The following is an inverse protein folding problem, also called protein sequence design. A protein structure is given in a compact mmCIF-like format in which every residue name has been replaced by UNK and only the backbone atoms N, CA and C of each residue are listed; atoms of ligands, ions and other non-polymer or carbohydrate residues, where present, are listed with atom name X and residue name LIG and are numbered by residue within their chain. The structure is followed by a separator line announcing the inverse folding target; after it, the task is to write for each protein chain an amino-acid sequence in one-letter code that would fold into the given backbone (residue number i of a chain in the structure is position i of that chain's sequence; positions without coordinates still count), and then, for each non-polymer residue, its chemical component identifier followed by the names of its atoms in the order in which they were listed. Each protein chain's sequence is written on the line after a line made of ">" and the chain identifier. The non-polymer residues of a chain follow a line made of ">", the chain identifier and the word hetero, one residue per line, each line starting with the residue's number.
data_IF_584735906306
#
_entry.id   IF_584735906306
#
_cell.length_a   1.000
_cell.length_b   1.000
_cell.length_c   1.000
_cell.angle_alpha   90.00
_cell.angle_beta   90.00
_cell.angle_gamma   90.00
#
_symmetry.space_group_name_H-M   'P 1'
#
loop_
_entity.id
_entity.type
_entity.pdbx_description
1 polymer ?
#
# COMPACT_ATOMS: atom_id res chain seq x y z
N UNK A 1 20.37 15.44 7.17
CA UNK A 1 21.87 15.41 7.97
C UNK A 1 21.41 14.99 9.51
N UNK A 2 20.62 15.69 10.50
CA UNK A 2 20.17 15.41 11.86
C UNK A 2 18.97 14.99 12.58
N UNK A 3 17.88 15.34 11.23
CA UNK A 3 16.46 14.23 12.00
C UNK A 3 16.78 12.82 11.97
N UNK A 4 16.70 12.26 11.11
CA UNK A 4 17.18 10.70 10.48
C UNK A 4 17.86 10.15 12.14
N UNK A 5 19.04 10.54 11.97
CA UNK A 5 20.29 10.21 12.73
C UNK A 5 19.65 9.91 14.02
N UNK A 6 18.81 11.19 14.47
CA UNK A 6 18.61 11.57 15.89
C UNK A 6 17.25 10.45 16.37
N UNK A 7 16.87 10.29 15.60
CA UNK A 7 15.48 8.82 15.83
C UNK A 7 16.26 7.80 15.89
N UNK A 8 17.26 7.47 15.23
CA UNK A 8 17.92 5.97 15.19
C UNK A 8 18.64 6.05 16.95
N UNK A 9 19.69 7.08 17.39
CA UNK A 9 20.29 6.76 18.07
C UNK A 9 19.66 7.01 20.16
N UNK A 10 17.76 7.86 19.41
CA UNK A 10 17.31 7.57 20.84
C UNK A 10 16.43 6.04 21.07
N UNK A 11 17.02 5.56 20.43
CA UNK A 11 16.76 3.41 20.32
C UNK A 11 17.55 2.68 20.84
N UNK A 12 18.49 3.26 21.12
CA UNK A 12 19.85 2.64 21.03
C UNK A 12 20.47 2.66 22.74
N UNK A 13 20.00 4.05 23.45
CA UNK A 13 20.44 4.26 24.61
C UNK A 13 19.98 3.80 25.93
N UNK A 14 18.62 2.86 25.68
CA UNK A 14 17.41 2.19 26.63
C UNK A 14 18.49 0.73 27.40
N UNK A 15 19.19 0.77 27.71
CA UNK A 15 19.69 -0.53 28.23
C UNK A 15 20.80 -0.17 29.49
N UNK A 16 20.06 0.13 30.94
CA UNK A 16 21.11 0.32 31.78
C UNK A 16 20.02 1.29 32.86
N UNK A 17 18.85 1.25 33.60
CA UNK A 17 18.74 1.38 34.70
C UNK A 17 17.29 0.67 35.28
N UNK A 18 17.30 0.03 36.02
CA UNK A 18 16.47 -0.93 36.96
C UNK A 18 15.87 0.39 38.22
N UNK A 19 14.51 0.46 38.12
CA UNK A 19 13.81 1.56 39.01
C UNK A 19 12.35 1.32 39.39
N UNK A 20 11.68 -0.21 39.51
CA UNK A 20 10.16 0.52 39.94
C UNK A 20 9.94 2.03 40.67
N UNK A 21 8.31 2.58 39.74
CA UNK A 21 7.42 3.42 40.14
C UNK A 21 6.65 3.29 39.24
N UNK A 22 5.78 3.63 40.01
CA UNK A 22 3.82 3.78 39.39
C UNK A 22 3.15 4.02 37.92
N UNK A 23 2.24 4.03 38.34
CA UNK A 23 1.52 4.30 36.71
C UNK A 23 1.06 5.80 36.87
N UNK A 24 1.92 6.57 36.26
CA UNK A 24 1.62 7.69 35.76
C UNK A 24 0.81 7.94 34.58
N UNK A 25 -1.10 8.18 35.08
CA UNK A 25 -1.91 8.71 33.89
C UNK A 25 -1.16 10.00 33.22
N UNK A 26 -0.90 10.11 31.99
CA UNK A 26 -0.96 10.44 31.10
C UNK A 26 -1.88 10.30 30.54
N UNK A 27 -3.11 11.47 30.17
CA UNK A 27 -3.81 11.30 29.66
C UNK A 27 -4.04 11.11 28.13
N UNK A 28 -4.52 10.01 27.62
CA UNK A 28 -4.54 9.46 26.28
C UNK A 28 -5.67 10.33 26.12
N UNK A 29 -5.48 11.39 25.04
CA UNK A 29 -6.40 12.26 24.32
C UNK A 29 -6.99 10.43 23.62
N UNK A 30 -8.05 10.48 23.11
CA UNK A 30 -8.85 9.49 22.62
C UNK A 30 -8.11 9.79 21.12
N UNK A 31 -7.81 8.94 20.22
CA UNK A 31 -7.80 9.05 18.62
C UNK A 31 -9.44 9.12 18.38
N UNK A 32 -9.96 10.31 18.34
CA UNK A 32 -11.21 10.29 17.87
C UNK A 32 -11.35 10.34 16.61
N UNK A 33 -10.68 8.96 15.94
CA UNK A 33 -11.36 8.32 14.31
C UNK A 33 -13.05 8.22 14.28
N UNK A 34 -13.35 9.21 13.99
CA UNK A 34 -14.51 8.97 13.58
C UNK A 34 -14.95 8.58 12.33
N UNK A 35 -15.22 7.56 11.55
CA UNK A 35 -15.48 6.89 10.60
C UNK A 35 -17.21 7.61 10.39
N UNK A 36 -17.57 8.27 10.45
CA UNK A 36 -18.39 9.05 9.65
C UNK A 36 -18.04 10.07 8.56
N UNK A 37 -17.75 10.03 7.28
CA UNK A 37 -18.78 9.76 6.32
C UNK A 37 -18.76 8.56 5.24
N UNK A 38 -19.66 8.14 4.62
CA UNK A 38 -19.32 7.88 3.26
C UNK A 38 -20.11 6.38 2.99
N UNK A 39 -20.78 5.92 4.31
CA UNK A 39 -21.81 4.40 4.14
C UNK A 39 -23.14 5.26 3.62
N UNK A 40 -23.54 6.62 4.23
CA UNK A 40 -25.00 7.33 3.82
C UNK A 40 -25.47 7.10 2.26
N UNK A 41 -24.88 6.75 0.98
CA UNK A 41 -25.07 6.62 0.01
C UNK A 41 -26.15 5.52 -0.37
N UNK A 42 -25.53 3.98 -0.08
CA UNK A 42 -26.31 2.92 -0.04
C UNK A 42 -27.34 2.44 0.31
N UNK A 43 -28.91 1.94 -0.06
CA UNK A 43 -29.48 1.12 -0.09
C UNK A 43 -29.24 0.04 1.31
N UNK A 44 -28.34 -0.05 2.22
CA UNK A 44 -28.13 -0.69 2.96
C UNK A 44 -28.88 -0.18 4.70
N UNK A 45 -29.09 -1.29 5.28
CA UNK A 45 -29.46 -1.35 6.59
C UNK A 45 -28.77 -0.84 7.22
N UNK A 46 -29.08 0.38 8.31
CA UNK A 46 -28.88 1.47 8.98
C UNK A 46 -27.89 0.79 10.48
N UNK A 47 -28.46 -0.68 10.65
CA UNK A 47 -28.03 -1.34 12.00
C UNK A 47 -26.62 -1.95 11.45
N UNK A 48 -26.95 -2.64 10.32
CA UNK A 48 -25.26 -3.41 10.04
C UNK A 48 -24.80 -2.15 9.35
N UNK A 49 -24.61 -0.77 9.69
CA UNK A 49 -23.66 -0.17 9.29
C UNK A 49 -23.26 0.41 10.34
N UNK A 50 -23.65 0.15 11.57
CA UNK A 50 -23.39 0.82 12.72
C UNK A 50 -22.64 -0.15 13.42
N UNK A 51 -22.84 -1.60 13.07
CA UNK A 51 -21.94 -2.78 13.47
C UNK A 51 -20.72 -2.62 12.73
N UNK A 52 -20.75 -2.03 11.75
CA UNK A 52 -19.69 -2.47 10.57
C UNK A 52 -18.73 -1.44 11.17
N UNK A 53 -19.09 0.03 11.50
CA UNK A 53 -18.68 0.86 12.24
C UNK A 53 -17.79 0.59 13.71
N UNK A 54 -18.32 -0.17 14.45
CA UNK A 54 -18.03 -0.52 15.82
C UNK A 54 -17.14 -1.41 15.94
N UNK A 55 -17.08 -2.68 14.64
CA UNK A 55 -16.29 -3.97 14.31
C UNK A 55 -15.07 -3.30 14.26
N UNK A 56 -14.98 -2.47 13.23
CA UNK A 56 -13.80 -1.33 12.65
C UNK A 56 -12.71 -0.41 13.66
N UNK A 57 -13.85 0.21 14.39
CA UNK A 57 -13.06 1.13 14.92
C UNK A 57 -12.68 0.49 16.74
N UNK A 58 -13.48 -0.66 16.90
CA UNK A 58 -13.31 -1.54 18.60
C UNK A 58 -11.56 -2.41 17.71
N UNK A 59 -11.89 -2.90 16.70
CA UNK A 59 -10.35 -3.96 16.20
C UNK A 59 -9.35 -2.42 15.76
N UNK A 60 -9.27 -1.25 15.43
CA UNK A 60 -8.24 -0.81 15.16
C UNK A 60 -7.78 0.23 16.43
N UNK A 61 -8.46 0.56 17.27
CA UNK A 61 -8.19 1.06 18.92
C UNK A 61 -7.17 0.12 19.10
N UNK A 62 -7.58 -0.65 19.41
CA UNK A 62 -6.42 -1.67 20.63
C UNK A 62 -5.32 -2.26 19.51
N UNK A 63 -5.71 -2.86 18.28
CA UNK A 63 -4.67 -3.14 17.25
C UNK A 63 -3.79 -4.85 18.30
N UNK A 64 -4.90 -5.63 19.46
CA UNK A 64 -4.61 -6.58 19.21
C UNK A 64 -5.09 -7.40 18.37
N UNK A 65 -4.63 -8.87 18.66
CA UNK A 65 -5.19 -10.36 17.92
C UNK A 65 -6.81 -10.31 18.35
N UNK A 66 -6.92 -10.63 19.90
CA UNK A 66 -8.01 -10.32 20.65
C UNK A 66 -9.14 -9.43 19.95
N UNK A 67 -8.76 -8.11 19.94
CA UNK A 67 -9.84 -6.64 19.44
C UNK A 67 -9.92 -7.37 18.03
N UNK A 68 -9.23 -7.55 17.34
CA UNK A 68 -9.34 -8.06 15.78
C UNK A 68 -10.43 -9.34 15.52
N UNK A 69 -10.19 -10.30 16.36
CA UNK A 69 -11.09 -11.05 16.51
C UNK A 69 -12.73 -10.29 17.02
N UNK A 70 -12.69 -10.33 18.19
CA UNK A 70 -13.87 -9.57 18.51
C UNK A 70 -14.90 -8.86 17.93
N UNK A 71 -13.75 -8.24 16.76
CA UNK A 71 -14.53 -7.50 15.66
C UNK A 71 -15.18 -8.13 14.60
N UNK A 72 -14.30 -9.20 14.34
CA UNK A 72 -14.56 -10.12 12.98
C UNK A 72 -16.17 -10.62 14.07
N UNK A 73 -16.22 -11.43 15.59
CA UNK A 73 -17.03 -11.96 15.73
C UNK A 73 -18.36 -11.00 15.62
N UNK A 74 -18.75 -9.48 15.97
CA UNK A 74 -19.27 -8.55 15.79
C UNK A 74 -20.18 -8.57 14.16
N UNK A 75 -19.07 -8.92 13.04
CA UNK A 75 -19.39 -8.83 12.16
C UNK A 75 -20.37 -9.96 11.84
N UNK A 76 -19.70 -11.12 12.18
CA UNK A 76 -20.12 -12.29 11.70
C UNK A 76 -21.97 -12.38 12.34
N UNK A 77 -22.16 -12.08 13.61
CA UNK A 77 -23.24 -12.07 13.94
C UNK A 77 -24.11 -11.59 13.19
N UNK A 78 -23.65 -9.78 12.65
CA UNK A 78 -24.64 -8.90 11.60
C UNK A 78 -24.55 -9.84 10.52
N UNK A 79 -24.01 -10.75 9.87
CA UNK A 79 -24.38 -11.78 8.64
C UNK A 79 -25.26 -12.62 9.02
N UNK A 80 -25.22 -13.30 10.60
CA UNK A 80 -26.52 -14.28 10.56
C UNK A 80 -27.51 -13.92 10.98
N UNK A 81 -27.83 -12.28 11.22
CA UNK A 81 -29.25 -11.59 11.77
C UNK A 81 -29.67 -10.67 10.28
N UNK A 82 -29.03 -10.93 8.76
CA UNK A 82 -29.42 -10.45 7.73
C UNK A 82 -30.61 -11.37 7.39
N UNK A 83 -31.47 -11.00 6.78
CA UNK A 83 -32.70 -12.28 6.11
C UNK A 83 -31.46 -12.61 4.55
N UNK A 84 -32.24 -14.12 4.03
CA UNK A 84 -31.55 -14.56 3.19
C UNK A 84 -30.98 -14.48 2.20
N UNK A 85 -30.23 -14.41 1.09
CA UNK A 85 -29.41 -14.20 0.61
C UNK A 85 -31.43 -13.84 -0.99
N UNK A 86 -31.73 -12.90 -1.44
CA UNK A 86 -32.23 -13.06 -2.94
C UNK A 86 -33.82 -12.48 -2.20
N UNK A 87 -33.48 -12.31 -0.97
CA UNK A 87 -35.20 -11.26 -0.34
C UNK A 87 -35.27 -10.37 -0.70
N UNK A 88 -34.19 -9.27 -0.33
CA UNK A 88 -34.15 -8.00 -0.20
C UNK A 88 -32.87 -7.18 -0.70
N UNK A 89 -32.93 -6.66 -1.60
CA UNK A 89 -31.91 -5.98 -2.36
C UNK A 89 -31.24 -4.99 -0.95
N UNK A 90 -31.47 -4.59 -0.71
CA UNK A 90 -31.11 -3.69 0.66
C UNK A 90 -30.15 -4.53 2.42
N UNK A 91 -30.72 -5.61 1.98
CA UNK A 91 -29.83 -6.96 2.58
C UNK A 91 -28.89 -7.25 2.06
N UNK A 92 -29.34 -7.22 0.78
CA UNK A 92 -27.76 -8.10 0.21
C UNK A 92 -26.50 -6.87 -0.29
N UNK A 93 -27.38 -5.56 -0.32
CA UNK A 93 -26.36 -4.98 0.13
C UNK A 93 -25.56 -4.71 1.08
N UNK A 94 -26.27 -4.52 2.19
CA UNK A 94 -25.79 -5.08 3.50
C UNK A 94 -24.69 -6.58 4.20
N UNK A 95 -25.03 -7.05 3.37
CA UNK A 95 -24.20 -8.88 3.23
C UNK A 95 -22.84 -8.14 2.82
N UNK A 96 -22.77 -8.00 1.55
CA UNK A 96 -21.49 -7.21 0.70
C UNK A 96 -20.55 -6.33 1.55
N UNK A 97 -21.65 -5.37 1.93
CA UNK A 97 -20.86 -4.62 2.82
C UNK A 97 -20.31 -4.65 4.23
N UNK A 98 -20.75 -6.02 4.63
CA UNK A 98 -20.13 -6.84 5.87
C UNK A 98 -18.85 -7.54 5.58
N UNK A 99 -18.87 -8.61 4.91
CA UNK A 99 -18.23 -9.22 3.81
C UNK A 99 -16.61 -8.37 3.46
N UNK A 100 -16.95 -6.95 2.85
CA UNK A 100 -16.30 -6.25 2.86
C UNK A 100 -15.04 -6.20 4.30
N UNK A 101 -16.05 -5.38 4.89
CA UNK A 101 -15.21 -5.20 6.55
C UNK A 101 -14.80 -6.18 6.95
N UNK A 102 -15.30 -7.90 6.65
CA UNK A 102 -14.42 -8.82 7.36
C UNK A 102 -13.16 -8.98 6.36
N UNK A 103 -12.99 -8.90 5.31
CA UNK A 103 -12.05 -8.54 4.14
C UNK A 103 -10.99 -7.78 4.48
N UNK A 104 -11.46 -6.85 5.19
CA UNK A 104 -10.40 -5.81 5.76
C UNK A 104 -9.75 -6.17 6.98
N UNK A 105 -10.70 -6.85 7.99
CA UNK A 105 -9.62 -7.21 9.27
C UNK A 105 -9.23 -8.05 9.34
N UNK A 106 -9.19 -9.06 8.34
CA UNK A 106 -8.96 -10.16 7.65
C UNK A 106 -7.04 -10.20 7.61
N UNK A 107 -7.41 -9.23 6.33
CA UNK A 107 -6.13 -8.54 5.64
C UNK A 107 -5.23 -8.24 6.90
N UNK A 108 -6.00 -7.07 7.43
CA UNK A 108 -4.70 -6.26 8.57
C UNK A 108 -4.32 -7.25 9.60
N UNK A 109 -4.87 -8.32 9.42
CA UNK A 109 -4.10 -9.59 10.69
C UNK A 109 -3.61 -10.63 10.10
N UNK A 110 -2.77 -10.56 8.73
CA UNK A 110 -2.22 -11.06 7.65
C UNK A 110 -2.55 -12.15 7.57
N UNK A 111 -4.16 -12.57 7.32
CA UNK A 111 -4.94 -13.47 6.93
C UNK A 111 -5.40 -13.15 5.53
N UNK A 112 -4.75 -13.30 3.92
CA UNK A 112 -5.05 -12.91 3.14
C UNK A 112 -5.56 -14.07 2.54
N UNK A 113 -5.93 -15.75 2.88
CA UNK A 113 -6.54 -16.52 2.26
C UNK A 113 -8.09 -16.37 2.58
N UNK A 114 -8.33 -15.61 3.79
CA UNK A 114 -9.53 -15.28 4.75
C UNK A 114 -10.10 -14.22 4.29
N UNK A 115 -9.70 -12.90 3.88
CA UNK A 115 -9.68 -12.15 3.32
C UNK A 115 -10.38 -11.85 1.72
N UNK A 116 -9.20 -13.06 1.05
CA UNK A 116 -10.01 -13.36 -0.18
C UNK A 116 -11.04 -14.03 -0.56
N UNK A 117 -11.51 -15.40 -0.02
CA UNK A 117 -12.70 -15.88 0.32
C UNK A 117 -14.01 -15.42 0.69
N UNK A 118 -13.94 -13.94 1.65
CA UNK A 118 -14.58 -13.34 1.94
C UNK A 118 -15.12 -11.92 0.57
N UNK A 119 -14.13 -11.99 -0.08
CA UNK A 119 -14.38 -11.04 -1.17
C UNK A 119 -14.81 -11.57 -2.32
N UNK A 120 -14.68 -12.92 -2.60
CA UNK A 120 -14.85 -13.68 -3.70
C UNK A 120 -16.47 -14.33 -2.77
N UNK A 121 -16.92 -14.44 -2.18
CA UNK A 121 -18.46 -14.03 -1.84
C UNK A 121 -19.22 -13.10 -2.20
N UNK A 122 -18.66 -12.08 -2.80
CA UNK A 122 -19.04 -10.65 -2.32
C UNK A 122 -19.68 -10.51 -3.83
N UNK A 123 -18.81 -11.11 -4.58
CA UNK A 123 -18.82 -11.12 -6.28
C UNK A 123 -19.92 -12.26 -6.75
N UNK A 124 -20.31 -13.14 -5.79
CA UNK A 124 -21.40 -13.97 -6.02
C UNK A 124 -22.72 -13.78 -5.63
N UNK A 125 -22.60 -13.33 -4.84
CA UNK A 125 -24.11 -12.21 -4.40
C UNK A 125 -24.79 -11.05 -6.15
N UNK A 126 -25.64 -11.78 -6.54
CA UNK A 126 -26.32 -11.14 -7.72
C UNK A 126 -27.21 -10.22 -7.83
N UNK A 127 -27.20 -9.80 -6.83
CA UNK A 127 -28.39 -8.90 -6.55
C UNK A 127 -27.86 -7.55 -5.62
N UNK A 128 -26.52 -7.65 -5.07
CA UNK A 128 -25.47 -6.47 -4.58
C UNK A 128 -25.39 -5.39 -5.47
N UNK A 129 -25.39 -4.32 -5.20
CA UNK A 129 -25.08 -3.09 -5.86
C UNK A 129 -23.43 -3.63 -6.88
N UNK A 130 -23.80 -2.56 -7.65
CA UNK A 130 -22.04 -2.75 -8.54
C UNK A 130 -21.17 -1.82 -7.95
N UNK A 131 -20.93 -0.68 -7.16
CA UNK A 131 -20.52 -0.20 -6.27
C UNK A 131 -19.70 -1.05 -5.56
N UNK A 132 -20.32 -2.05 -4.73
CA UNK A 132 -20.10 -3.16 -3.81
C UNK A 132 -19.46 -4.15 -4.66
N UNK A 133 -19.94 -4.60 -5.51
CA UNK A 133 -18.96 -5.38 -6.16
C UNK A 133 -17.96 -5.41 -7.12
N UNK A 134 -17.88 -3.83 -7.16
CA UNK A 134 -16.08 -2.98 -7.47
C UNK A 134 -15.48 -3.21 -6.50
N UNK A 135 -16.23 -1.93 -5.02
CA UNK A 135 -15.53 -2.18 -4.12
C UNK A 135 -14.52 -3.77 -4.08
N UNK A 136 -15.18 -4.95 -3.82
CA UNK A 136 -14.84 -6.48 -3.99
C UNK A 136 -13.63 -6.73 -5.05
N UNK A 137 -13.94 -6.46 -6.50
CA UNK A 137 -13.00 -6.54 -7.29
C UNK A 137 -11.59 -5.70 -7.26
N UNK A 138 -11.86 -4.60 -6.70
CA UNK A 138 -10.58 -3.62 -6.83
C UNK A 138 -9.57 -4.44 -5.18
N UNK A 139 -10.20 -4.66 -4.23
CA UNK A 139 -9.18 -5.51 -3.19
C UNK A 139 -8.99 -6.32 -3.45
N UNK A 140 -9.32 -7.56 -4.32
CA UNK A 140 -8.60 -8.98 -4.29
C UNK A 140 -7.67 -8.51 -5.67
N UNK A 141 -7.69 -7.97 -6.34
CA UNK A 141 -6.61 -7.51 -7.34
C UNK A 141 -5.73 -6.84 -6.69
N UNK A 142 -5.77 -5.96 -5.67
CA UNK A 142 -5.04 -5.38 -5.03
C UNK A 142 -4.17 -6.62 -3.79
N UNK A 143 -4.98 -7.37 -3.39
CA UNK A 143 -4.04 -8.76 -2.66
C UNK A 143 -3.74 -9.60 -3.27
N UNK A 144 -3.84 -9.83 -4.63
CA UNK A 144 -3.42 -10.70 -5.42
C UNK A 144 -1.77 -9.97 -6.16
N UNK A 145 -1.67 -8.69 -6.23
CA UNK A 145 -0.63 -8.00 -6.75
C UNK A 145 0.44 -7.76 -5.63
N UNK A 146 -0.17 -7.78 -4.00
CA UNK A 146 0.89 -7.69 -2.34
C UNK A 146 1.24 -9.72 -2.67
N UNK A 147 0.14 -10.69 -3.07
CA UNK A 147 0.83 -11.81 -2.92
C UNK A 147 2.23 -12.60 -3.58
N UNK A 148 2.34 -11.40 -4.90
CA UNK A 148 2.93 -11.22 -6.35
C UNK A 148 2.28 -12.55 -7.16
N UNK A 149 0.74 -12.42 -7.15
CA UNK A 149 0.12 -13.42 -8.19
C UNK A 149 -0.20 -12.31 -9.21
N UNK A 150 0.49 -12.04 -10.62
CA UNK A 150 0.70 -10.86 -11.22
C UNK A 150 -0.83 -11.22 -12.43
N UNK A 151 -0.22 -12.93 -12.83
CA UNK A 151 -1.20 -13.23 -13.80
C UNK A 151 -2.37 -13.48 -13.21
N UNK A 152 -3.31 -14.22 -12.46
CA UNK A 152 -4.22 -13.86 -11.85
C UNK A 152 -4.89 -12.38 -11.67
N UNK A 153 -4.03 -11.65 -10.74
CA UNK A 153 -4.70 -9.87 -10.94
C UNK A 153 -4.99 -9.47 -12.30
N UNK A 154 -4.01 -10.21 -13.16
CA UNK A 154 -4.65 -8.92 -14.60
C UNK A 154 -5.75 -10.28 -15.36
N UNK A 155 -6.44 -11.55 -15.03
CA UNK A 155 -7.62 -11.49 -15.22
C UNK A 155 -8.45 -11.18 -14.21
N UNK A 156 -8.11 -10.81 -13.12
CA UNK A 156 -9.59 -10.16 -12.00
C UNK A 156 -9.65 -9.24 -12.60
N UNK A 157 -8.83 -8.10 -12.87
CA UNK A 157 -8.82 -6.79 -14.17
C UNK A 157 -9.63 -6.71 -15.16
N UNK A 158 -9.53 -8.11 -16.20
CA UNK A 158 -10.47 -8.33 -17.24
C UNK A 158 -11.19 -8.36 -16.79
N UNK A 159 -11.90 -9.30 -15.88
CA UNK A 159 -12.85 -9.69 -15.24
C UNK A 159 -13.85 -8.64 -15.18
N UNK A 160 -13.24 -7.62 -14.27
CA UNK A 160 -13.65 -6.46 -13.77
C UNK A 160 -14.07 -5.16 -15.29
N UNK A 161 -13.29 -5.16 -16.06
CA UNK A 161 -13.86 -4.12 -16.80
C UNK A 161 -15.03 -5.31 -17.92
N UNK A 162 -15.10 -6.13 -17.97
CA UNK A 162 -16.16 -6.97 -18.63
C UNK A 162 -17.45 -6.81 -17.49
N UNK A 163 -17.59 -6.89 -16.29
CA UNK A 163 -18.86 -6.71 -15.31
C UNK A 163 -18.79 -5.35 -15.53
N UNK A 164 -18.65 -4.11 -16.08
CA UNK A 164 -18.66 -2.63 -15.91
C UNK A 164 -19.31 -2.39 -17.99
N UNK A 165 -18.99 -3.30 -18.67
CA UNK A 165 -19.11 -3.68 -20.15
C UNK A 165 -21.01 -4.30 -20.13
N UNK A 166 -20.74 -5.03 -19.35
CA UNK A 166 -21.89 -6.11 -19.21
C UNK A 166 -23.31 -5.02 -18.71
N UNK A 167 -22.73 -4.06 -17.75
CA UNK A 167 -23.80 -3.88 -16.74
C UNK A 167 -24.53 -1.88 -17.23
N UNK A 168 -24.00 -1.82 -18.01
CA UNK A 168 -23.92 -0.23 -19.12
C UNK A 168 -25.45 0.04 -19.30
N UNK A 169 -26.29 0.56 -18.22
CA UNK A 169 -27.28 1.27 -18.33
C UNK A 169 -27.36 2.72 -19.49
N UNK A 170 -27.98 2.75 -20.55
CA UNK A 170 -28.12 4.13 -21.57
C UNK A 170 -27.91 5.03 -20.36
N UNK A 171 -27.39 5.50 -19.00
CA UNK A 171 -27.62 6.55 -18.26
C UNK A 171 -26.49 7.25 -18.41
N UNK A 172 -26.31 8.52 -19.13
CA UNK A 172 -25.23 9.18 -18.35
C UNK A 172 -25.22 9.72 -17.29
N UNK A 173 -24.80 9.48 -16.04
CA UNK A 173 -24.59 9.92 -14.67
C UNK A 173 -23.14 10.15 -14.53
N UNK A 174 -22.70 11.11 -13.32
CA UNK A 174 -21.37 10.68 -13.52
C UNK A 174 -20.57 9.74 -12.59
N UNK A 175 -21.65 8.97 -11.75
CA UNK A 175 -21.31 8.22 -10.88
C UNK A 175 -20.33 6.63 -11.52
N UNK A 176 -21.48 6.45 -12.76
CA UNK A 176 -20.98 5.52 -13.68
C UNK A 176 -19.50 6.10 -14.36
N UNK A 177 -19.40 6.73 -14.55
CA UNK A 177 -17.54 7.40 -14.97
C UNK A 177 -16.68 7.16 -13.99
N UNK A 178 -16.82 7.85 -12.63
CA UNK A 178 -16.35 7.56 -11.95
C UNK A 178 -15.84 6.22 -11.49
N UNK A 179 -16.68 5.04 -12.02
CA UNK A 179 -16.49 3.67 -11.19
C UNK A 179 -15.94 3.08 -13.01
N UNK A 180 -15.81 3.40 -13.77
CA UNK A 180 -15.12 3.30 -15.02
C UNK A 180 -13.36 3.70 -14.91
N UNK A 181 -13.82 4.86 -14.41
CA UNK A 181 -12.28 5.50 -14.25
C UNK A 181 -11.76 4.60 -13.38
N UNK A 182 -12.37 4.41 -12.32
CA UNK A 182 -11.15 3.53 -11.48
C UNK A 182 -11.19 1.68 -11.80
N UNK A 183 -11.65 1.09 -12.56
CA UNK A 183 -11.31 -0.24 -12.88
C UNK A 183 -10.64 0.03 -14.33
N UNK A 184 -10.53 1.18 -14.98
CA UNK A 184 -9.15 1.57 -16.12
C UNK A 184 -8.18 1.79 -15.18
N UNK A 185 -7.67 2.28 -13.84
CA UNK A 185 -6.68 2.94 -13.05
C UNK A 185 -6.24 1.20 -12.30
N UNK A 186 -7.11 0.36 -12.04
CA UNK A 186 -6.84 -0.77 -11.74
C UNK A 186 -5.96 -2.06 -12.76
N UNK A 187 -6.86 -1.11 -13.81
CA UNK A 187 -6.20 -2.60 -15.35
C UNK A 187 -4.96 -2.05 -15.34
N UNK A 188 -4.91 -0.37 -15.23
CA UNK A 188 -3.26 0.26 -15.93
C UNK A 188 -2.21 -0.22 -14.73
N UNK A 189 -3.00 -0.64 -13.56
CA UNK A 189 -1.71 -0.45 -12.19
C UNK A 189 -1.41 -1.53 -12.46
N UNK A 190 -2.02 -2.97 -13.12
CA UNK A 190 -1.86 -4.61 -13.66
C UNK A 190 -0.56 -4.10 -14.41
N UNK A 191 -1.16 -3.86 -15.32
CA UNK A 191 -0.24 -3.56 -16.59
C UNK A 191 1.18 -2.71 -16.36
N UNK A 192 0.69 -1.81 -15.69
CA UNK A 192 2.45 -1.45 -14.93
C UNK A 192 3.33 -2.45 -14.38
N UNK A 193 2.88 -3.08 -13.40
CA UNK A 193 3.32 -3.88 -12.55
C UNK A 193 3.92 -5.33 -13.61
N UNK A 194 3.30 -5.64 -14.87
CA UNK A 194 3.60 -6.84 -15.86
C UNK A 194 4.69 -6.02 -16.54
N UNK A 195 5.10 -4.86 -16.29
CA UNK A 195 6.36 -3.77 -16.95
C UNK A 195 5.35 -3.78 -18.69
N UNK A 196 4.08 -3.50 -19.16
CA UNK A 196 3.41 -3.46 -20.03
C UNK A 196 3.20 -1.93 -19.84
N UNK A 197 4.40 -0.94 -20.15
CA UNK A 197 4.22 0.69 -19.82
C UNK A 197 3.09 1.33 -21.03
N UNK A 198 3.03 0.85 -22.44
CA UNK A 198 2.21 1.20 -23.45
C UNK A 198 0.89 1.09 -23.38
N UNK A 199 0.38 -0.46 -22.99
CA UNK A 199 -0.47 -0.80 -22.42
C UNK A 199 -1.34 -0.29 -21.38
N UNK A 200 -0.43 0.12 -20.16
CA UNK A 200 -0.99 1.13 -19.13
C UNK A 200 -1.41 2.54 -19.49
N UNK A 201 -0.35 2.98 -20.50
CA UNK A 201 -0.89 4.65 -21.39
C UNK A 201 -2.27 4.67 -21.54
N UNK A 202 -3.24 3.43 -21.90
CA UNK A 202 -4.05 3.45 -23.18
C UNK A 202 -5.22 3.56 -21.85
N UNK A 203 -4.97 2.48 -21.25
CA UNK A 203 -5.79 3.00 -19.68
C UNK A 203 -5.98 4.12 -18.63
N UNK A 204 -4.85 4.88 -18.73
CA UNK A 204 -4.87 5.81 -18.25
C UNK A 204 -5.33 6.91 -19.33
N UNK A 205 -5.19 6.99 -20.15
CA UNK A 205 -5.34 8.40 -21.22
C UNK A 205 -7.16 8.39 -20.80
N UNK A 206 -7.27 9.47 -20.71
CA UNK A 206 -8.68 10.51 -20.54
C UNK A 206 -8.89 10.74 -19.30
N UNK A 207 -7.99 9.55 -18.16
CA UNK A 207 -8.16 9.98 -16.43
C UNK A 207 -8.35 11.68 -16.31
N UNK A 208 -7.26 12.26 -17.09
CA UNK A 208 -6.70 13.88 -16.89
C UNK A 208 -8.11 14.58 -17.19
N UNK A 209 -8.64 14.24 -17.82
CA UNK A 209 -10.01 15.13 -18.12
C UNK A 209 -11.24 14.94 -17.05
N UNK A 210 -11.28 13.96 -16.17
CA UNK A 210 -11.89 13.86 -15.80
C UNK A 210 -12.26 14.31 -14.04
N UNK A 211 -12.46 15.65 -13.67
CA UNK A 211 -11.47 16.09 -12.37
C UNK A 211 -11.94 15.63 -10.95
N UNK A 212 -12.47 14.65 -11.20
CA UNK A 212 -12.97 13.97 -9.59
C UNK A 212 -11.89 12.76 -9.70
N UNK A 213 -11.47 11.82 -10.24
CA UNK A 213 -10.79 10.98 -9.44
C UNK A 213 -9.92 11.08 -8.37
N UNK A 214 -9.97 10.54 -6.97
CA UNK A 214 -9.68 10.75 -6.09
C UNK A 214 -8.78 9.39 -5.45
N UNK A 215 -8.48 9.10 -4.27
CA UNK A 215 -7.94 7.77 -3.45
C UNK A 215 -7.07 7.42 -4.77
N UNK A 216 -7.00 6.13 -4.59
CA UNK A 216 -6.48 5.26 -5.23
C UNK A 216 -5.79 4.78 -6.57
N UNK A 217 -6.90 5.46 -7.60
CA UNK A 217 -6.87 5.69 -9.01
C UNK A 217 -6.15 6.91 -9.18
N UNK A 218 -5.98 8.04 -8.61
CA UNK A 218 -5.30 9.10 -8.95
C UNK A 218 -3.79 8.20 -8.56
N UNK A 219 -3.99 7.79 -7.32
CA UNK A 219 -2.14 7.10 -7.19
C UNK A 219 -1.65 6.82 -8.21
N UNK A 220 -2.51 5.62 -8.52
CA UNK A 220 -2.07 4.94 -9.69
C UNK A 220 -2.03 5.36 -10.39
N UNK A 221 -2.39 6.58 -10.74
CA UNK A 221 -2.37 7.70 -12.37
C UNK A 221 -0.53 7.84 -12.02
N UNK A 222 -0.83 8.77 -10.77
CA UNK A 222 0.46 9.33 -10.35
C UNK A 222 2.21 8.46 -10.68
N UNK A 223 1.70 7.22 -10.31
CA UNK A 223 3.08 5.74 -10.38
C UNK A 223 3.36 5.82 -12.14
N UNK A 224 1.85 5.79 -12.62
CA UNK A 224 2.33 5.81 -13.98
C UNK A 224 3.03 6.86 -14.90
N UNK A 225 2.36 8.04 -14.80
CA UNK A 225 3.51 9.55 -14.70
C UNK A 225 4.64 10.03 -14.11
N UNK A 226 4.66 8.83 -12.76
CA UNK A 226 6.47 8.77 -12.70
C UNK A 226 7.10 7.74 -13.58
N UNK A 227 6.62 6.78 -13.70
CA UNK A 227 7.36 6.21 -14.24
C UNK A 227 7.85 6.04 -15.79
N UNK A 228 7.05 6.83 -16.03
CA UNK A 228 7.11 7.60 -17.67
C UNK A 228 8.01 8.72 -17.51
N UNK A 229 8.34 9.30 -16.53
CA UNK A 229 9.15 10.37 -16.24
C UNK A 229 8.65 11.72 -16.24
N UNK A 230 7.28 11.45 -16.40
CA UNK A 230 6.59 13.10 -16.17
C UNK A 230 6.14 13.47 -15.06
N UNK A 231 7.32 13.81 -14.35
CA UNK A 231 7.86 14.23 -12.90
C UNK A 231 6.75 15.29 -12.56
N UNK A 232 6.60 16.75 -13.24
CA UNK A 232 5.72 17.73 -13.00
C UNK A 232 4.01 17.58 -12.78
N UNK A 233 3.69 16.85 -13.43
CA UNK A 233 2.15 16.08 -13.45
C UNK A 233 1.98 15.22 -12.69
N UNK A 234 3.47 14.10 -12.19
CA UNK A 234 3.01 12.73 -11.21
C UNK A 234 3.21 13.56 -9.76
N UNK A 235 4.22 14.93 -9.64
CA UNK A 235 4.06 15.77 -8.22
C UNK A 235 2.91 16.53 -8.00
N UNK A 236 2.07 17.11 -8.74
CA UNK A 236 0.52 17.65 -8.46
C UNK A 236 -0.27 16.43 -8.23
N UNK A 237 -0.55 15.32 -8.87
CA UNK A 237 -1.61 14.05 -9.35
C UNK A 237 -0.66 14.08 -7.20
N UNK A 238 0.32 13.60 -6.79
CA UNK A 238 0.65 13.16 -5.47
C UNK A 238 0.30 13.73 -4.40
N UNK A 239 0.63 15.53 -4.76
CA UNK A 239 -0.10 16.71 -3.92
C UNK A 239 -1.33 16.61 -3.63
N UNK A 240 -2.09 16.19 -4.69
CA UNK A 240 -3.76 16.44 -5.25
C UNK A 240 -3.99 15.19 -4.15
N UNK A 241 -3.51 13.73 -4.11
CA UNK A 241 -4.04 12.96 -3.22
C UNK A 241 -3.48 12.66 -2.08
N UNK A 242 -2.65 13.54 -1.39
CA UNK A 242 -2.52 14.17 0.16
C UNK A 242 -3.45 15.15 0.41
N UNK A 243 -3.48 15.79 -0.27
CA UNK A 243 -4.71 17.04 0.18
C UNK A 243 -6.29 16.50 0.11
N UNK A 244 -6.35 15.40 -1.19
CA UNK A 244 -7.76 14.85 -0.85
C UNK A 244 -8.39 14.31 0.21
N UNK A 245 -7.14 13.36 0.37
CA UNK A 245 -7.53 12.54 1.65
C UNK A 245 -8.14 13.65 3.02
N UNK A 246 -6.88 14.41 3.38
CA UNK A 246 -6.90 15.70 4.34
C UNK A 246 -8.19 16.68 4.20
N UNK A 247 -8.80 16.67 3.08
CA UNK A 247 -9.89 17.93 2.56
C UNK A 247 -11.33 16.76 2.97
N UNK A 248 -11.50 15.67 3.61
CA UNK A 248 -12.58 14.66 3.57
C UNK A 248 -13.27 14.64 2.14
N UNK A 249 -12.89 15.48 0.97
CA UNK A 249 -13.65 15.52 0.13
C UNK A 249 -13.90 13.41 -0.38
N UNK A 250 -13.61 12.75 -0.20
CA UNK A 250 -13.71 11.46 -0.88
C UNK A 250 -15.04 11.07 -0.28
N UNK A 251 -15.61 11.56 1.45
CA UNK A 251 -16.88 11.30 1.75
C UNK A 251 -18.13 11.22 1.22
N UNK A 252 -18.65 12.24 0.64
CA UNK A 252 -19.80 13.00 -0.54
C UNK A 252 -20.28 12.10 -1.33
N UNK A 253 -19.79 11.19 -2.21
CA UNK A 253 -20.18 10.45 -3.32
C UNK A 253 -20.60 8.83 -2.46
N UNK A 254 -21.70 8.30 -3.19
CA UNK A 254 -21.90 7.15 -2.77
C UNK A 254 -20.66 6.15 -3.24
N UNK A 255 -20.10 6.07 -4.50
CA UNK A 255 -19.33 5.49 -5.08
C UNK A 255 -18.24 5.97 -4.48
N UNK A 256 -17.76 5.98 -2.98
CA UNK A 256 -16.61 6.51 -2.16
C UNK A 256 -16.55 4.74 -1.11
N UNK A 257 -17.89 4.03 -1.41
CA UNK A 257 -16.87 2.34 -0.87
C UNK A 257 -15.68 2.31 -1.32
N UNK A 258 -14.64 2.78 -0.68
CA UNK A 258 -13.12 2.35 -1.27
C UNK A 258 -13.07 1.07 -1.30
N UNK A 259 -13.37 0.22 -2.71
CA UNK A 259 -12.55 -0.63 -3.13
C UNK A 259 -10.75 -0.33 -3.33
N UNK A 260 -10.24 -1.39 -3.01
CA UNK A 260 -8.80 -1.49 -2.73
C UNK A 260 -8.86 -1.59 -0.91
N UNK A 261 -8.38 -2.87 -0.35
CA UNK A 261 -7.94 -3.05 0.58
C UNK A 261 -7.43 -2.13 1.51
N UNK A 262 -7.34 -0.46 1.28
CA UNK A 262 -6.65 0.08 1.51
C UNK A 262 -7.19 0.98 2.10
N UNK A 263 -6.78 1.23 3.31
CA UNK A 263 -7.37 2.61 3.91
C UNK A 263 -7.50 3.95 3.44
N UNK A 264 -8.12 4.82 3.47
CA UNK A 264 -7.31 6.45 2.78
C UNK A 264 -5.99 7.14 3.75
N UNK A 265 -5.57 6.80 4.76
CA UNK A 265 -4.66 6.50 5.38
C UNK A 265 -3.44 5.95 4.66
N UNK A 266 -3.64 4.95 4.35
CA UNK A 266 -2.51 3.95 3.35
C UNK A 266 -2.59 4.88 1.68
N UNK A 267 -3.28 5.01 1.70
CA UNK A 267 -3.38 5.75 0.16
C UNK A 267 -2.65 7.47 0.27
N UNK A 268 -2.94 7.93 1.33
CA UNK A 268 -1.76 8.94 1.48
C UNK A 268 -1.00 8.58 1.93
N UNK A 269 -0.33 7.84 3.34
CA UNK A 269 0.85 7.23 3.25
C UNK A 269 2.23 6.62 2.14
N UNK A 270 0.85 5.62 1.10
CA UNK A 270 1.75 6.15 0.22
C UNK A 270 2.13 7.13 -1.27
N UNK A 271 1.73 8.01 -1.44
CA UNK A 271 1.26 9.22 -2.02
C UNK A 271 2.55 9.64 -1.68
N UNK A 272 2.65 9.86 -0.01
CA UNK A 272 3.86 10.45 0.91
C UNK A 272 4.76 10.36 0.16
N UNK A 273 4.84 8.51 0.13
CA UNK A 273 6.11 7.67 0.21
C UNK A 273 6.34 8.52 -1.40
N UNK A 274 5.42 7.77 -2.41
CA UNK A 274 5.83 7.80 -4.22
C UNK A 274 6.56 9.36 -4.15
N UNK A 275 5.68 10.73 -3.48
CA UNK A 275 6.20 12.26 -3.55
C UNK A 275 7.37 12.34 -3.16
N UNK A 276 7.77 11.49 -1.57
CA UNK A 276 9.45 11.62 -1.79
C UNK A 276 10.41 10.96 -2.31
N UNK A 277 10.44 10.14 -3.02
CA UNK A 277 11.14 9.36 -3.57
C UNK A 277 11.39 10.13 -5.16
N UNK A 278 9.77 10.72 -5.60
CA UNK A 278 10.40 11.97 -6.89
C UNK A 278 11.27 12.64 -6.50
N UNK A 279 10.54 13.69 -5.89
CA UNK A 279 11.91 14.39 -5.07
C UNK A 279 13.26 14.13 -5.14
N UNK A 280 13.67 13.20 -4.61
CA UNK A 280 15.22 12.09 -4.95
C UNK A 280 15.01 11.95 -6.08
N UNK A 281 14.62 11.35 -7.07
CA UNK A 281 14.79 11.77 -8.51
C UNK A 281 14.76 12.31 -9.14
N UNK A 282 13.68 14.09 -8.66
CA UNK A 282 14.46 15.11 -9.38
C UNK A 282 15.66 15.74 -8.66
N UNK A 283 16.57 15.22 -7.62
CA UNK A 283 17.70 15.99 -7.26
C UNK A 283 17.50 16.46 -5.44
N UNK A 284 16.21 16.69 -5.36
CA UNK A 284 15.82 17.81 -4.49
C UNK A 284 15.51 16.74 -3.39
N UNK A 285 16.90 16.58 -2.49
CA UNK A 285 17.59 15.56 -1.65
C UNK A 285 16.95 16.10 0.23
N UNK A 286 16.44 17.47 -0.02
CA UNK A 286 16.30 18.05 1.58
C UNK A 286 15.14 17.96 1.57
N UNK A 287 13.64 18.24 0.25
CA UNK A 287 12.99 17.85 0.47
C UNK A 287 12.41 16.30 0.61
N UNK A 288 13.00 15.32 -0.37
CA UNK A 288 12.90 14.02 -0.12
C UNK A 288 12.82 13.47 1.42
N UNK A 289 14.02 14.00 1.79
CA UNK A 289 14.23 13.37 3.39
C UNK A 289 13.49 13.80 4.07
N UNK A 290 12.54 15.49 4.20
CA UNK A 290 11.69 15.75 4.97
C UNK A 290 10.23 14.91 4.91
N UNK A 291 9.91 14.66 3.27
CA UNK A 291 8.82 13.67 2.81
C UNK A 291 8.96 12.67 3.78
N UNK A 292 10.10 11.80 3.24
CA UNK A 292 9.80 10.76 3.44
C UNK A 292 10.03 9.87 5.19
N UNK A 293 10.91 10.95 5.72
CA UNK A 293 10.48 10.93 7.29
C UNK A 293 9.29 10.92 7.67
N UNK A 294 8.70 12.08 7.41
CA UNK A 294 7.44 12.38 7.40
C UNK A 294 6.14 11.06 7.44
N UNK A 295 6.89 10.14 6.12
CA UNK A 295 6.10 9.18 5.67
C UNK A 295 6.62 7.94 6.90
N UNK A 296 7.91 8.14 7.01
CA UNK A 296 8.22 7.25 8.03
C UNK A 296 7.35 7.30 9.37
N UNK A 297 7.24 8.24 9.89
CA UNK A 297 6.48 8.40 11.32
C UNK A 297 5.44 8.13 10.86
N UNK A 298 4.11 8.73 10.30
CA UNK A 298 3.37 8.07 9.56
C UNK A 298 3.00 6.65 9.76
N UNK A 299 4.00 6.13 9.16
CA UNK A 299 3.67 4.55 9.41
C UNK A 299 4.13 3.82 10.28
N UNK A 300 5.33 4.32 11.06
CA UNK A 300 5.32 3.88 12.39
C UNK A 300 3.77 3.96 13.55
N UNK A 301 3.48 5.18 13.38
CA UNK A 301 2.10 5.92 14.21
C UNK A 301 1.08 4.65 13.73
N UNK A 302 0.77 4.55 12.62
CA UNK A 302 -0.01 3.86 11.87
C UNK A 302 0.01 2.53 11.98
N UNK A 303 0.80 1.77 11.88
CA UNK A 303 1.34 0.10 12.04
C UNK A 303 1.60 -0.29 13.00
N UNK A 304 2.68 0.29 14.43
CA UNK A 304 3.98 0.11 15.06
C UNK A 304 4.98 0.21 14.50
N UNK A 305 5.79 0.44 15.12
CA UNK A 305 7.90 0.57 14.79
C UNK A 305 8.42 -0.84 14.29
N UNK A 306 7.45 -1.84 14.61
CA UNK A 306 7.46 -3.26 14.10
C UNK A 306 7.49 -3.84 12.59
N UNK A 307 6.04 -3.10 12.37
CA UNK A 307 5.65 -2.99 11.18
C UNK A 307 6.48 -3.63 9.51
N UNK A 308 6.51 -4.19 8.52
CA UNK A 308 6.58 -4.61 7.52
C UNK A 308 6.91 -3.43 6.70
N UNK A 309 5.87 -3.15 6.73
CA UNK A 309 5.47 -1.10 5.90
C UNK A 309 6.57 -0.05 6.39
N UNK A 310 7.33 -0.23 7.62
CA UNK A 310 7.83 0.23 8.31
C UNK A 310 9.18 0.19 7.17
N UNK A 311 9.92 -1.00 7.35
CA UNK A 311 10.60 -1.35 6.03
C UNK A 311 11.13 -0.90 4.83
N UNK A 312 9.46 -1.46 4.66
CA UNK A 312 9.55 -0.41 3.01
C UNK A 312 9.93 0.64 2.66
N UNK A 313 9.24 1.68 3.74
CA UNK A 313 10.13 3.28 3.77
C UNK A 313 11.06 3.45 4.15
N UNK A 314 11.85 2.30 4.77
CA UNK A 314 13.10 2.63 5.12
C UNK A 314 14.01 2.44 3.73
N UNK A 315 13.85 1.39 3.08
CA UNK A 315 14.19 0.79 1.85
C UNK A 315 14.03 1.91 1.16
N UNK A 316 13.34 2.87 1.00
CA UNK A 316 13.01 3.72 0.30
C UNK A 316 13.98 5.26 0.90
N UNK A 317 14.39 5.33 2.13
CA UNK A 317 14.77 6.79 2.44
C UNK A 317 16.48 6.01 2.13
N UNK A 318 16.48 4.80 2.62
CA UNK A 318 17.91 4.08 2.23
C UNK A 318 18.64 4.59 0.63
N UNK A 319 18.11 3.92 -0.27
CA UNK A 319 17.58 4.45 -1.86
C UNK A 319 18.14 5.85 -2.14
N UNK A 320 17.16 6.69 -1.13
CA UNK A 320 17.26 8.54 -1.23
C UNK A 320 19.07 8.71 -1.16
N UNK A 321 19.02 8.21 0.13
CA UNK A 321 20.69 8.59 0.87
C UNK A 321 21.59 7.85 -0.74
N UNK A 322 21.67 6.92 -0.81
CA UNK A 322 22.71 6.02 -2.01
C UNK A 322 22.51 7.06 -2.95
N UNK A 323 21.54 7.86 -3.64
CA UNK A 323 21.30 8.22 -4.91
C UNK A 323 21.60 9.83 -4.38
N UNK A 324 21.58 10.15 -3.66
CA UNK A 324 22.19 11.84 -2.85
C UNK A 324 24.03 11.45 -2.93
N UNK A 325 24.21 10.88 -1.95
CA UNK A 325 25.99 10.03 -2.23
C UNK A 325 26.50 9.88 -3.46
N UNK A 326 25.73 9.32 -4.36
CA UNK A 326 26.03 9.05 -5.69
C UNK A 326 25.98 10.90 -6.69
N UNK A 327 24.77 11.49 -6.63
CA UNK A 327 25.25 12.83 -7.29
C UNK A 327 26.23 13.61 -6.72
N UNK A 328 26.22 13.73 -5.34
CA UNK A 328 27.15 14.62 -4.17
C UNK A 328 28.52 14.41 -4.37
N UNK A 329 28.73 12.74 -4.96
CA UNK A 329 30.52 12.23 -4.96
C UNK A 329 30.50 12.39 -3.30
N UNK A 330 29.60 12.68 -2.45
CA UNK A 330 29.79 12.13 -0.39
C UNK A 330 29.49 11.12 -0.19
N UNK A 331 29.62 10.70 0.65
CA UNK A 331 29.51 9.21 2.12
C UNK A 331 28.77 9.47 2.69
N UNK A 332 27.87 7.86 2.26
CA UNK A 332 26.74 8.29 3.50
C UNK A 332 26.03 6.90 3.71
N UNK A 333 27.23 6.23 3.89
CA UNK A 333 27.44 4.53 4.04
C UNK A 333 26.96 3.99 5.23
N UNK A 334 27.08 4.54 6.59
CA UNK A 334 27.13 4.48 7.53
C UNK A 334 25.38 4.79 8.17
N UNK A 335 24.75 5.48 7.35
CA UNK A 335 23.39 5.84 7.16
C UNK A 335 22.52 4.40 6.53
N UNK A 336 23.28 5.16 5.46
CA UNK A 336 22.43 3.17 4.46
C UNK A 336 22.71 2.55 4.82
N UNK A 337 23.82 1.70 5.87
CA UNK A 337 24.18 0.65 6.56
C UNK A 337 22.75 0.17 7.51
N UNK A 338 22.77 1.57 8.74
CA UNK A 338 21.60 1.35 9.19
C UNK A 338 20.29 1.12 8.94
N UNK A 339 19.99 2.21 7.73
CA UNK A 339 18.53 2.03 7.36
C UNK A 339 18.16 0.85 6.70
N UNK A 340 19.27 -0.06 6.08
CA UNK A 340 18.83 -1.18 5.51
C UNK A 340 19.23 -2.54 5.87
N UNK A 341 19.67 -2.23 7.53
CA UNK A 341 20.25 -3.30 8.16
C UNK A 341 18.63 -3.35 9.01
N UNK A 342 17.95 -2.26 9.67
CA UNK A 342 16.94 -2.56 10.11
C UNK A 342 15.60 -2.61 9.26
N UNK A 343 15.80 -2.38 8.02
CA UNK A 343 14.91 -2.89 6.78
C UNK A 343 14.85 -4.34 6.54
N UNK A 344 15.92 -4.57 5.97
CA UNK A 344 15.76 -6.31 5.87
C UNK A 344 14.91 -7.01 7.26
N UNK A 345 15.91 -6.60 8.56
CA UNK A 345 15.14 -6.78 10.05
C UNK A 345 13.69 -6.87 9.93
N UNK A 346 13.20 -5.81 9.25
CA UNK A 346 11.29 -5.41 10.02
C UNK A 346 11.06 -6.35 8.76
N UNK A 347 11.20 -6.73 7.36
CA UNK A 347 10.58 -7.06 6.41
C UNK A 347 10.90 -8.66 6.57
N UNK A 348 11.74 -9.48 7.67
CA UNK A 348 11.74 -11.05 8.27
C UNK A 348 12.74 -11.75 7.19
N UNK A 349 13.45 -10.63 6.14
CA UNK A 349 14.24 -11.57 4.91
C UNK A 349 15.25 -12.60 5.71
N UNK A 350 15.46 -14.13 5.03
CA UNK A 350 16.12 -14.96 5.50
C UNK A 350 17.27 -14.80 5.30
N UNK A 351 18.11 -15.76 6.28
CA UNK A 351 19.97 -15.95 6.49
C UNK A 351 20.86 -15.97 5.72
N UNK A 352 22.00 -15.32 4.61
CA UNK A 352 22.36 -15.75 3.84
C UNK A 352 22.25 -17.03 3.41
N UNK A 353 22.47 -18.27 4.24
CA UNK A 353 22.98 -19.39 4.11
C UNK A 353 21.83 -20.64 3.74
N UNK A 354 20.78 -20.05 3.52
CA UNK A 354 19.40 -20.86 3.21
C UNK A 354 19.65 -21.10 1.63
N UNK A 355 20.59 -21.34 1.36
CA UNK A 355 21.00 -21.99 -0.34
C UNK A 355 19.68 -23.70 -0.29
N UNK A 356 18.64 -23.13 -0.70
CA UNK A 356 17.74 -24.46 -0.94
C UNK A 356 16.54 -24.12 0.18
N UNK A 357 15.53 -23.49 -0.15
CA UNK A 357 13.93 -24.22 -0.03
C UNK A 357 13.20 -23.07 -0.53
N UNK A 358 12.79 -22.77 -1.40
CA UNK A 358 11.97 -21.77 -1.57
C UNK A 358 10.80 -21.74 -0.60
N UNK A 359 11.21 -20.85 0.60
CA UNK A 359 10.69 -20.30 1.44
C UNK A 359 9.94 -19.25 0.69
N UNK A 360 8.47 -19.20 0.44
CA UNK A 360 8.13 -18.13 0.01
C UNK A 360 8.68 -16.47 0.84
N UNK A 361 9.23 -16.14 -0.10
CA UNK A 361 9.48 -14.70 0.58
C UNK A 361 8.52 -13.42 0.46
N UNK A 362 7.38 -13.45 1.37
CA UNK A 362 6.73 -12.19 0.91
C UNK A 362 7.09 -10.84 1.20
N UNK A 363 6.66 -10.23 -0.03
CA UNK A 363 7.35 -9.12 -0.80
C UNK A 363 8.33 -9.18 -0.86
N UNK A 364 9.43 -9.76 -2.03
CA UNK A 364 10.63 -10.04 -2.51
C UNK A 364 11.13 -9.03 -3.39
N UNK A 365 10.41 -8.46 -3.64
CA UNK A 365 10.47 -7.13 -4.82
C UNK A 365 11.68 -6.20 -3.93
N UNK A 366 10.76 -5.83 -2.93
CA UNK A 366 11.48 -5.11 -2.14
C UNK A 366 12.57 -5.71 -0.92
N UNK A 367 12.02 -6.68 -0.55
CA UNK A 367 13.60 -7.16 0.37
C UNK A 367 14.73 -7.63 -0.85
N UNK A 368 14.61 -8.31 -1.84
CA UNK A 368 15.73 -7.84 -2.56
C UNK A 368 16.71 -6.43 -3.07
N UNK A 369 15.87 -5.23 -3.12
CA UNK A 369 16.19 -3.89 -3.29
C UNK A 369 16.84 -4.23 -1.95
N UNK A 370 16.25 -3.89 -0.92
CA UNK A 370 17.27 -3.94 0.00
C UNK A 370 18.02 -4.53 0.72
N UNK A 371 18.23 -5.78 0.31
CA UNK A 371 19.71 -6.49 0.03
C UNK A 371 20.40 -6.37 -0.44
N UNK A 372 20.19 -5.96 -1.74
CA UNK A 372 20.93 -5.57 -2.93
C UNK A 372 21.77 -4.02 -2.93
N UNK A 373 21.00 -3.13 -1.68
CA UNK A 373 21.46 -1.71 -1.46
C UNK A 373 22.32 -2.24 -0.15
N UNK A 374 22.00 -3.24 0.64
CA UNK A 374 22.82 -3.81 2.07
C UNK A 374 24.19 -4.22 1.02
N UNK A 375 24.40 -4.63 0.03
CA UNK A 375 25.42 -6.14 -0.27
C UNK A 375 26.44 -4.99 -1.25
N UNK A 376 26.05 -3.32 -1.54
CA UNK A 376 26.75 -2.67 -2.63
C UNK A 376 27.63 -2.00 -1.40
N UNK A 377 26.93 -1.42 -0.20
CA UNK A 377 27.83 -0.63 0.88
C UNK A 377 28.58 -1.76 1.57
N UNK A 378 28.51 -3.60 1.63
CA UNK A 378 29.17 -4.62 2.10
C UNK A 378 30.25 -4.56 1.10
N UNK A 379 30.08 -4.90 -0.35
CA UNK A 379 31.54 -4.69 -1.29
C UNK A 379 32.42 -3.59 -0.97
N UNK A 380 31.79 -2.58 -0.90
CA UNK A 380 33.13 -1.21 -0.30
C UNK A 380 34.13 -1.93 0.50
N UNK A 381 33.07 -2.31 1.36
CA UNK A 381 33.94 -2.59 2.94
C UNK A 381 35.20 -3.54 2.55
N UNK A 382 36.60 -3.54 2.87
CA UNK A 382 37.21 -4.67 1.99
C UNK A 382 37.29 -5.84 3.18
N UNK A 383 36.76 -6.14 4.52
CA UNK A 383 36.42 -7.36 5.04
C UNK A 383 35.15 -8.37 5.32
N UNK A 384 34.58 -6.96 4.08
CA UNK A 384 32.99 -8.03 4.51
C UNK A 384 32.66 -8.23 2.84
N UNK A 385 33.76 -8.02 2.13
CA UNK A 385 33.12 -8.25 0.37
C UNK A 385 32.61 -9.33 -0.33
N UNK A 386 32.99 -10.34 0.60
CA UNK A 386 32.38 -11.92 0.57
C UNK A 386 31.06 -11.93 0.99
N UNK A 387 30.71 -11.22 2.03
CA UNK A 387 29.21 -11.49 2.43
C UNK A 387 28.65 -10.56 1.47
N UNK A 388 28.74 -9.14 0.89
CA UNK A 388 28.38 -8.29 0.13
C UNK A 388 28.28 -9.50 -0.95
N UNK A 389 28.98 -9.67 -1.77
CA UNK A 389 28.72 -10.61 -2.84
C UNK A 389 27.75 -11.82 -2.76
N UNK A 390 27.53 -12.49 -1.33
CA UNK A 390 26.68 -13.49 -1.05
C UNK A 390 25.06 -12.86 -1.12
N UNK A 391 25.37 -11.99 -0.51
CA UNK A 391 24.05 -10.93 -0.53
C UNK A 391 23.14 -10.60 -1.68
N UNK A 392 24.23 -9.82 -2.52
CA UNK A 392 24.25 -9.30 -4.03
C UNK A 392 23.42 -10.70 -5.15
N UNK A 393 24.42 -11.91 -4.83
CA UNK A 393 23.70 -13.10 -5.33
C UNK A 393 22.68 -13.78 -5.21
N UNK A 394 22.41 -13.71 -3.88
CA UNK A 394 20.97 -14.51 -3.26
C UNK A 394 19.87 -12.91 -3.68
N UNK A 395 20.26 -11.97 -3.59
CA UNK A 395 18.79 -10.70 -3.99
C UNK A 395 18.80 -10.75 -5.42
N UNK A 396 19.86 -11.13 -6.53
CA UNK A 396 19.42 -10.77 -7.98
C UNK A 396 18.46 -12.81 -7.90
N UNK A 397 18.85 -13.83 -7.40
CA UNK A 397 18.44 -14.99 -7.18
C UNK A 397 16.51 -15.17 -7.27
N UNK A 398 16.02 -13.84 -5.91
CA UNK A 398 14.65 -13.71 -5.47
C UNK A 398 13.87 -12.24 -6.41
N UNK A 399 14.66 -11.27 -6.98
CA UNK A 399 14.01 -10.37 -8.12
C UNK A 399 13.28 -10.98 -8.61
N UNK A 400 12.22 -10.78 -8.67
CA UNK A 400 10.87 -11.17 -9.82
C UNK A 400 10.49 -10.15 -10.57
N UNK A 401 10.99 -8.66 -10.54
CA UNK A 401 10.31 -7.68 -11.25
C UNK A 401 10.22 -7.62 -12.85
N UNK A 402 9.87 -7.85 -13.70
CA UNK A 402 9.76 -7.75 -14.76
C UNK A 402 9.86 -6.70 -15.63
N UNK A 403 10.10 -5.32 -15.47
CA UNK A 403 10.24 -4.33 -16.11
C UNK A 403 11.55 -3.77 -15.94
N UNK A 404 12.59 -4.04 -15.06
CA UNK A 404 13.81 -3.65 -14.28
C UNK A 404 14.87 -4.94 -13.39
N UNK A 405 15.86 -5.19 -14.15
CA UNK A 405 17.52 -6.09 -13.54
C UNK A 405 17.14 -5.36 -12.49
N UNK A 406 17.46 -5.27 -11.38
CA UNK A 406 17.89 -5.55 -10.03
C UNK A 406 19.19 -4.33 -9.97
N UNK A 407 20.08 -4.57 -10.69
CA UNK A 407 20.93 -3.48 -11.34
C UNK A 407 20.59 -2.33 -11.62
N UNK A 408 19.48 -2.24 -12.83
CA UNK A 408 19.07 -1.23 -13.03
C UNK A 408 17.87 -0.31 -11.99
N UNK A 409 17.59 -1.46 -11.26
CA UNK A 409 16.45 -0.54 -10.47
C UNK A 409 17.45 -0.13 -9.38
N UNK A 410 18.70 -0.69 -8.77
CA UNK A 410 19.77 0.28 -8.45
C UNK A 410 20.25 1.13 -8.65
N UNK A 411 20.94 1.03 -9.81
CA UNK A 411 21.36 1.94 -10.69
C UNK A 411 21.08 3.34 -11.51
N UNK A 412 20.74 4.20 -11.03
CA UNK A 412 19.92 5.50 -11.44
C UNK A 412 20.92 6.45 -12.07
N UNK A 413 22.49 5.73 -12.67
CA UNK A 413 23.48 6.83 -13.01
C UNK A 413 23.14 7.06 -14.48
N UNK A 414 21.96 5.98 -15.16
CA UNK A 414 21.74 6.55 -16.84
C UNK A 414 20.88 7.27 -16.95
N UNK A 415 20.20 8.41 -17.30
CA UNK A 415 19.30 9.40 -17.92
C UNK A 415 18.45 8.82 -18.70
N UNK A 416 18.92 7.69 -19.34
CA UNK A 416 17.95 6.77 -20.22
C UNK A 416 17.04 5.58 -19.84
N UNK A 417 17.54 5.49 -18.15
CA UNK A 417 16.60 4.42 -17.20
C UNK A 417 15.20 4.53 -17.08
N UNK A 418 14.75 3.07 -16.81
CA UNK A 418 13.70 3.14 -16.44
C UNK A 418 13.35 3.34 -14.85
N UNK A 419 12.49 4.47 -14.01
CA UNK A 419 12.47 4.73 -12.49
C UNK A 419 12.01 3.91 -11.74
N UNK A 420 13.27 3.01 -11.33
CA UNK A 420 12.02 2.61 -9.88
C UNK A 420 11.14 2.96 -9.23
N UNK A 421 9.84 2.57 -9.05
CA UNK A 421 9.35 3.01 -7.83
C UNK A 421 8.76 2.14 -7.28
N UNK A 422 8.76 2.58 -5.92
CA UNK A 422 8.39 1.63 -5.02
C UNK A 422 7.04 1.96 -4.50
N UNK A 423 6.30 1.11 -4.62
CA UNK A 423 4.77 1.56 -4.64
C UNK A 423 4.71 1.10 -2.74
N UNK A 424 4.41 1.87 -1.60
CA UNK A 424 4.22 1.18 -0.53
C UNK A 424 3.25 0.43 -0.27
N UNK A 425 2.02 0.38 -1.07
CA UNK A 425 0.67 -0.88 -0.80
C UNK A 425 0.79 -1.46 -0.98
N UNK A 426 0.78 -2.22 -2.00
CA UNK A 426 1.54 -3.44 -2.58
C UNK A 426 3.31 -4.18 -2.40
N UNK A 427 3.94 -2.98 -1.95
CA UNK A 427 5.58 -3.17 -1.35
C UNK A 427 6.14 -3.62 -2.56
N UNK A 428 5.75 -3.24 -4.06
CA UNK A 428 6.21 -3.63 -5.47
C UNK A 428 7.48 -2.67 -5.73
N UNK A 429 8.04 -3.21 -6.57
CA UNK A 429 8.72 -1.82 -7.85
C UNK A 429 8.22 -2.02 -8.88
N UNK A 430 7.52 -0.53 -8.79
CA UNK A 430 6.90 -0.47 -10.36
C UNK A 430 8.17 -0.04 -11.53
#
# INVERSE_FOLDING_TARGET
>A
MIHTAVKLSRAGATVARTAKLGPSLLQRSPPSRLVHDGINGSNANPVALQMINYALSHARSQKSDESYAQGLLVLEQCLSTQPSEGQDPAGDNSRGMVLLAMSTLSSERGNFDEAMDKLQKVQDLTSCSIGVRVAALEALVGLHLELEQDDTSSVLADKFLELLVKNEPGSNGGDSEVIHARARAVKGLVELVHGNTVSAESFFRGLKDNLEITGSAALSYGEFLHASQKFSLAKDVYQNVIQGVSKNKEFSNSNALAACNMSPEEVSLAATCALGQLEAHLGNFADAEEILTRALTITEEHFGSHHPKVGVVLTCIALMFRRKAMLEHSSSLLIQEGLYRRAIELLKAPPFETKGTEAKVDRSDIVALARGGYAEVLCVQQNRKDQGEKAKSWAEAIWRNRRLSLAQALDISNTNSEVPIIDARISRVL
#
